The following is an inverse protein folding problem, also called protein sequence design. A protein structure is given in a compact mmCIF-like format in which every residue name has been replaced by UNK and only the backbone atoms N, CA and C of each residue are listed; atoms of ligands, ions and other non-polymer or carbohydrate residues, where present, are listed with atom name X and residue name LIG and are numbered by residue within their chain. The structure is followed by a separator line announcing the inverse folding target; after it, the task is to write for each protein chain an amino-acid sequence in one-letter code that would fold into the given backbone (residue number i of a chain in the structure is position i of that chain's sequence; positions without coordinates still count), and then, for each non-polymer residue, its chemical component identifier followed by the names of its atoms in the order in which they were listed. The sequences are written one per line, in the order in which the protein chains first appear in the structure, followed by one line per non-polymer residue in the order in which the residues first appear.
data_IF_508777259016
#
_entry.id   IF_508777259016
#
_cell.length_a   1.000
_cell.length_b   1.000
_cell.length_c   1.000
_cell.angle_alpha   90.00
_cell.angle_beta   90.00
_cell.angle_gamma   90.00
#
_symmetry.space_group_name_H-M   'P 1'
#
loop_
_entity.id
_entity.type
_entity.pdbx_description
1 polymer ?
#
# COMPACT_ATOMS: atom_id res chain seq x y z
N UNK A 1 -5.36 -33.28 18.56
CA UNK A 1 -5.69 -34.57 17.35
C UNK A 1 -4.26 -34.32 16.29
N UNK A 2 -3.85 -35.43 16.61
CA UNK A 2 -2.63 -35.04 15.43
C UNK A 2 -2.90 -35.98 14.06
N UNK A 3 -1.62 -35.55 13.52
CA UNK A 3 -1.45 -36.38 12.05
C UNK A 3 -1.21 -37.79 12.29
N UNK A 4 -0.56 -38.43 13.51
CA UNK A 4 -0.71 -40.05 13.92
C UNK A 4 -1.82 -40.34 13.86
N UNK A 5 -2.56 -39.52 14.62
CA UNK A 5 -4.27 -39.99 15.13
C UNK A 5 -5.15 -40.08 13.67
N UNK A 6 -4.94 -39.33 12.61
CA UNK A 6 -5.71 -39.54 11.58
C UNK A 6 -4.75 -40.61 10.53
N UNK A 7 -3.56 -40.72 10.42
CA UNK A 7 -3.00 -42.53 10.17
C UNK A 7 -3.53 -43.71 10.40
N UNK A 8 -3.65 -43.74 11.70
CA UNK A 8 -4.45 -44.39 12.51
C UNK A 8 -5.71 -44.81 12.03
N UNK A 9 -6.38 -44.12 12.12
CA UNK A 9 -7.98 -43.95 11.76
C UNK A 9 -8.45 -44.34 10.42
N UNK A 10 -7.01 -43.69 9.32
CA UNK A 10 -7.65 -43.79 7.72
C UNK A 10 -7.00 -45.51 7.36
N UNK A 11 -6.22 -46.25 8.45
CA UNK A 11 -5.08 -47.52 8.73
C UNK A 11 -4.53 -47.31 7.11
N UNK A 12 -3.71 -45.99 7.69
CA UNK A 12 -1.91 -46.02 6.12
C UNK A 12 -0.94 -45.60 7.48
N UNK A 13 -0.04 -45.51 6.58
CA UNK A 13 1.44 -45.34 7.23
C UNK A 13 1.38 -43.87 7.28
N UNK A 14 1.86 -42.85 8.68
CA UNK A 14 2.06 -41.49 8.49
C UNK A 14 2.61 -40.85 7.23
N UNK A 15 3.10 -41.20 6.33
CA UNK A 15 3.82 -40.48 5.00
C UNK A 15 2.92 -40.76 3.83
N UNK A 16 1.99 -41.83 4.40
CA UNK A 16 1.06 -41.76 3.45
C UNK A 16 -0.52 -40.51 3.33
N UNK A 17 -0.85 -40.34 4.81
CA UNK A 17 -1.02 -39.45 5.50
C UNK A 17 -0.97 -38.66 5.51
N UNK A 18 0.09 -37.94 5.77
CA UNK A 18 1.07 -36.68 4.99
C UNK A 18 0.76 -36.62 3.86
N UNK A 19 1.12 -37.49 2.50
CA UNK A 19 0.67 -37.40 0.93
C UNK A 19 -0.01 -36.73 1.16
N UNK A 20 -1.15 -37.46 1.57
CA UNK A 20 -2.70 -37.39 1.35
C UNK A 20 -3.64 -35.85 1.56
N UNK A 21 -3.05 -35.42 2.77
CA UNK A 21 -3.40 -33.96 3.13
C UNK A 21 -2.30 -32.95 2.32
N UNK A 22 -0.89 -33.07 2.45
CA UNK A 22 -0.33 -32.19 1.59
C UNK A 22 -0.40 -32.11 0.16
N UNK A 23 -1.25 -32.44 -0.60
CA UNK A 23 -1.46 -32.37 -1.84
C UNK A 23 -1.00 -32.91 -2.54
N UNK A 24 0.11 -34.14 -2.26
CA UNK A 24 0.22 -35.36 -3.54
C UNK A 24 -0.41 -35.60 -3.70
N UNK A 25 -1.17 -35.60 -4.00
CA UNK A 25 -2.89 -36.72 -4.92
C UNK A 25 -2.13 -37.25 -5.61
N UNK A 26 -1.51 -37.07 -6.79
CA UNK A 26 -0.64 -38.05 -7.81
C UNK A 26 0.03 -38.97 -7.51
N UNK A 27 0.22 -39.19 -6.03
CA UNK A 27 1.77 -40.35 -5.04
C UNK A 27 0.66 -41.23 -4.51
N UNK A 28 -0.65 -40.69 -4.32
CA UNK A 28 -1.47 -41.84 -3.79
C UNK A 28 -2.38 -42.53 -3.68
N UNK A 29 -2.35 -43.73 -4.07
CA UNK A 29 -3.86 -44.46 -4.07
C UNK A 29 -5.05 -43.75 -3.72
N UNK A 30 -5.85 -43.48 -5.49
CA UNK A 30 -7.13 -42.32 -4.68
C UNK A 30 -7.87 -43.35 -3.67
N UNK A 31 -8.41 -44.41 -3.67
CA UNK A 31 -8.49 -44.97 -2.22
C UNK A 31 -8.01 -44.71 -0.66
N UNK A 32 -7.03 -44.37 -1.19
CA UNK A 32 -5.92 -43.99 0.67
C UNK A 32 -6.52 -42.85 0.85
N UNK A 33 -6.73 -42.07 -0.13
CA UNK A 33 -6.89 -40.34 -0.64
C UNK A 33 -8.02 -40.68 0.46
N UNK A 34 -9.39 -40.90 0.08
CA UNK A 34 -10.44 -41.12 0.44
C UNK A 34 -10.33 -41.11 2.00
N UNK A 35 -9.83 -42.53 2.03
CA UNK A 35 -9.62 -42.52 3.57
C UNK A 35 -9.11 -41.99 4.36
N UNK A 36 -8.18 -41.50 4.38
CA UNK A 36 -7.41 -40.26 5.23
C UNK A 36 -8.22 -38.73 5.52
N UNK A 37 -8.96 -38.18 4.19
CA UNK A 37 -9.81 -37.07 4.55
C UNK A 37 -10.88 -37.79 5.23
N UNK A 38 -11.61 -38.53 5.02
CA UNK A 38 -12.46 -39.25 6.07
C UNK A 38 -12.50 -39.23 6.97
N UNK A 39 -10.99 -39.56 7.81
CA UNK A 39 -10.67 -39.65 8.64
C UNK A 39 -10.01 -38.19 9.43
N UNK A 40 -9.53 -37.11 8.89
CA UNK A 40 -9.38 -36.17 9.42
C UNK A 40 -10.78 -35.15 9.09
N UNK A 41 -11.75 -35.36 8.44
CA UNK A 41 -12.57 -34.83 8.82
C UNK A 41 -13.49 -35.21 9.89
N UNK A 42 -13.93 -36.12 10.24
CA UNK A 42 -14.37 -37.63 11.58
C UNK A 42 -13.90 -36.67 12.39
N UNK A 43 -12.23 -36.77 12.50
CA UNK A 43 -11.60 -36.27 13.50
C UNK A 43 -11.16 -34.58 13.80
N UNK A 44 -12.09 -33.68 13.20
CA UNK A 44 -11.73 -32.54 12.88
C UNK A 44 -10.26 -32.02 13.23
N UNK A 45 -10.11 -33.14 12.62
CA UNK A 45 -7.97 -32.52 11.66
C UNK A 45 -7.85 -31.59 10.80
N UNK A 46 -7.72 -31.08 11.42
CA UNK A 46 -6.38 -29.75 9.89
C UNK A 46 -5.21 -29.49 10.08
N UNK A 47 -4.46 -29.55 8.98
CA UNK A 47 -3.00 -29.58 8.91
C UNK A 47 -2.79 -28.16 9.46
N UNK A 48 -1.41 -28.11 10.44
CA UNK A 48 -0.89 -26.95 10.52
C UNK A 48 -0.18 -26.30 9.70
N UNK A 49 -0.40 -25.27 9.22
CA UNK A 49 0.14 -24.27 8.14
C UNK A 49 1.49 -24.15 8.02
N UNK A 50 2.09 -24.17 9.54
CA UNK A 50 3.16 -23.41 9.32
C UNK A 50 3.98 -24.96 9.15
N UNK A 51 3.68 -26.34 9.83
CA UNK A 51 4.38 -27.56 9.41
C UNK A 51 4.17 -27.99 7.63
N UNK A 52 3.38 -27.43 7.35
CA UNK A 52 3.01 -27.24 5.72
C UNK A 52 4.07 -26.46 5.41
N UNK A 53 4.10 -25.39 5.50
CA UNK A 53 4.75 -23.88 4.78
C UNK A 53 6.31 -25.24 5.06
N UNK A 54 6.71 -25.25 6.36
CA UNK A 54 8.29 -26.38 6.12
C UNK A 54 8.57 -27.26 4.99
N UNK A 55 7.48 -28.06 5.13
CA UNK A 55 7.15 -29.36 4.54
C UNK A 55 7.77 -28.79 2.97
N UNK A 56 6.83 -27.40 2.33
CA UNK A 56 7.04 -26.75 0.98
C UNK A 56 8.20 -26.13 1.00
N UNK A 57 8.91 -25.37 2.01
CA UNK A 57 9.66 -24.40 1.94
C UNK A 57 9.39 -22.99 1.69
N UNK A 58 7.89 -23.16 1.25
CA UNK A 58 7.07 -21.54 1.43
C UNK A 58 5.96 -21.58 2.17
N UNK A 59 5.76 -20.76 2.68
CA UNK A 59 3.69 -20.11 2.98
C UNK A 59 2.74 -20.14 1.77
N UNK A 60 1.69 -20.62 2.21
CA UNK A 60 0.56 -20.18 1.23
C UNK A 60 0.31 -18.87 1.20
N UNK A 61 1.06 -17.72 1.13
CA UNK A 61 0.88 -16.35 0.62
C UNK A 61 1.57 -15.28 -0.38
N UNK A 62 1.04 -14.41 -0.14
CA UNK A 62 1.02 -13.21 -1.27
C UNK A 62 1.85 -12.28 -0.26
N UNK A 63 3.00 -12.02 -0.77
CA UNK A 63 3.06 -10.90 0.59
C UNK A 63 2.92 -8.89 -0.69
N UNK A 64 2.02 -8.02 -0.13
CA UNK A 64 2.51 -7.20 -0.91
C UNK A 64 2.51 -5.82 -0.14
N UNK A 65 4.03 -5.34 -0.76
CA UNK A 65 4.52 -3.80 -0.23
C UNK A 65 3.98 -2.92 -0.79
N UNK A 66 3.61 -1.82 -0.03
CA UNK A 66 3.09 -0.90 -0.70
C UNK A 66 3.35 0.66 0.16
N UNK A 67 3.00 1.70 -0.77
CA UNK A 67 3.54 2.88 0.01
C UNK A 67 2.51 3.31 1.10
N UNK A 68 1.33 3.03 1.41
CA UNK A 68 0.42 3.48 2.70
C UNK A 68 -0.72 3.14 2.23
N UNK A 69 -1.81 2.77 3.35
CA UNK A 69 -2.78 1.70 3.02
C UNK A 69 -4.12 2.83 3.09
N UNK A 70 -4.08 3.80 3.78
CA UNK A 70 -5.08 5.19 3.57
C UNK A 70 -5.15 5.81 2.06
N UNK A 71 -4.16 5.52 1.21
CA UNK A 71 -4.41 5.75 -0.28
C UNK A 71 -4.94 5.22 -0.96
N UNK A 72 -6.11 5.12 -1.99
CA UNK A 72 -7.21 4.73 -2.76
C UNK A 72 -6.44 3.96 -3.65
N UNK A 73 -5.52 4.46 -4.77
CA UNK A 73 -4.64 4.18 -5.12
C UNK A 73 -4.00 2.40 -4.55
N UNK A 74 -3.40 2.55 -3.64
CA UNK A 74 -2.98 1.01 -3.02
C UNK A 74 -4.11 -0.02 -2.54
N UNK A 75 -5.27 0.73 -2.06
CA UNK A 75 -6.35 -0.43 -1.85
C UNK A 75 -7.05 -1.05 -3.10
N UNK A 76 -7.13 -0.24 -4.63
CA UNK A 76 -7.82 -1.01 -5.23
C UNK A 76 -6.57 -1.55 -6.05
N UNK A 77 -5.47 -1.35 -6.09
CA UNK A 77 -4.64 -2.69 -6.37
C UNK A 77 -4.04 -3.97 -5.32
N UNK A 78 -4.47 -3.46 -3.84
CA UNK A 78 -4.53 -4.72 -3.06
C UNK A 78 -5.80 -5.55 -3.17
N UNK A 79 -7.04 -4.91 -3.58
CA UNK A 79 -8.19 -5.91 -3.93
C UNK A 79 -8.14 -6.40 -5.20
N UNK A 80 -7.33 -6.24 -6.21
CA UNK A 80 -6.75 -7.11 -7.81
C UNK A 80 -5.95 -8.18 -7.17
N UNK A 81 -4.96 -7.71 -6.03
CA UNK A 81 -3.88 -8.81 -5.16
C UNK A 81 -4.79 -9.55 -4.82
N UNK A 82 -5.99 -9.46 -4.09
CA UNK A 82 -6.28 -10.18 -3.30
C UNK A 82 -7.21 -11.44 -3.84
N UNK A 83 -8.14 -11.11 -5.26
CA UNK A 83 -8.41 -11.76 -6.27
C UNK A 83 -7.67 -12.66 -6.85
N UNK A 84 -6.63 -12.13 -7.64
CA UNK A 84 -5.55 -13.12 -7.68
C UNK A 84 -4.88 -14.12 -7.15
N UNK A 85 -4.63 -13.41 -5.71
CA UNK A 85 -4.27 -14.88 -4.60
C UNK A 85 -4.78 -15.84 -4.14
N UNK A 86 -6.37 -15.21 -4.57
CA UNK A 86 -7.56 -16.19 -4.31
C UNK A 86 -7.90 -17.15 -5.05
N UNK A 87 -7.26 -16.72 -6.30
CA UNK A 87 -7.50 -17.70 -7.45
C UNK A 87 -6.48 -18.68 -7.72
N UNK A 88 -5.36 -18.26 -6.83
CA UNK A 88 -4.31 -19.26 -7.07
C UNK A 88 -4.03 -20.26 -5.49
N UNK A 89 -5.35 -19.91 -4.70
CA UNK A 89 -5.56 -20.92 -3.48
C UNK A 89 -4.56 -20.16 -2.49
N UNK A 90 -3.86 -18.77 -2.78
CA UNK A 90 -2.89 -18.21 -1.62
C UNK A 90 -3.83 -17.13 -1.12
N UNK A 91 -3.44 -16.57 0.52
CA UNK A 91 -3.76 -15.62 1.27
C UNK A 91 -3.06 -14.26 0.76
N UNK A 92 -3.45 -13.16 0.69
CA UNK A 92 -3.10 -11.58 1.07
C UNK A 92 -2.41 -11.31 2.23
N UNK A 93 -1.28 -10.83 2.40
CA UNK A 93 -0.97 -10.10 3.26
C UNK A 93 -0.12 -8.89 3.22
N UNK A 94 -0.62 -8.13 3.89
CA UNK A 94 0.46 -6.48 3.41
C UNK A 94 0.89 -6.02 4.37
N UNK A 95 1.93 -5.14 3.62
CA UNK A 95 2.88 -4.54 4.50
C UNK A 95 3.28 -3.16 3.77
N UNK A 96 3.70 -2.41 4.52
CA UNK A 96 3.51 -0.81 4.67
C UNK A 96 4.92 -0.30 4.76
N UNK A 97 5.05 0.56 3.87
CA UNK A 97 6.71 1.34 3.69
C UNK A 97 6.63 2.62 3.99
N UNK A 98 5.41 3.44 4.82
CA UNK A 98 5.11 4.60 4.84
C UNK A 98 5.66 5.80 3.77
N UNK A 99 6.09 5.31 2.59
CA UNK A 99 6.59 5.79 1.28
C UNK A 99 8.67 5.66 1.75
N UNK A 100 8.96 5.34 2.89
CA UNK A 100 10.42 4.84 3.30
C UNK A 100 11.20 4.19 2.74
N UNK A 101 12.09 4.46 1.35
CA UNK A 101 12.66 3.16 1.01
C UNK A 101 13.72 2.47 2.06
N UNK A 102 14.26 2.84 3.00
CA UNK A 102 14.71 1.55 4.31
C UNK A 102 13.51 0.63 4.61
N UNK A 103 12.28 1.34 5.31
CA UNK A 103 11.96 0.68 5.50
C UNK A 103 11.05 -0.80 4.49
N UNK A 104 10.64 -0.31 3.42
CA UNK A 104 10.39 -1.06 2.11
C UNK A 104 11.76 -2.54 2.12
N UNK A 105 13.24 -1.86 1.87
CA UNK A 105 14.09 -2.59 2.04
C UNK A 105 13.90 -3.84 3.72
N UNK A 106 13.92 -2.97 4.55
CA UNK A 106 13.76 -3.65 5.83
C UNK A 106 12.38 -5.03 6.11
N UNK A 107 11.31 -4.47 5.35
CA UNK A 107 10.07 -5.37 5.31
C UNK A 107 10.38 -6.90 4.34
N UNK A 108 11.39 -6.41 2.96
CA UNK A 108 11.95 -7.50 2.44
C UNK A 108 12.81 -8.10 2.71
N UNK A 109 13.59 -7.74 3.48
CA UNK A 109 14.57 -8.75 4.84
C UNK A 109 13.55 -9.63 5.53
N UNK A 110 12.73 -9.56 6.42
CA UNK A 110 11.40 -10.00 6.98
C UNK A 110 10.68 -10.77 6.42
N UNK A 111 10.30 -10.28 4.77
CA UNK A 111 9.32 -11.48 4.03
C UNK A 111 10.38 -12.34 3.99
N UNK A 112 11.74 -12.42 3.60
CA UNK A 112 12.51 -13.64 3.48
C UNK A 112 12.42 -14.72 4.27
N UNK A 113 12.49 -14.04 5.87
CA UNK A 113 12.20 -14.97 6.25
C UNK A 113 10.90 -15.71 7.43
N UNK A 114 9.95 -14.80 6.31
CA UNK A 114 8.52 -15.91 6.43
C UNK A 114 8.41 -16.64 5.19
N UNK A 115 9.13 -16.33 4.21
CA UNK A 115 8.92 -17.17 3.11
C UNK A 115 7.55 -17.50 2.58
N UNK A 116 7.02 -16.11 2.17
CA UNK A 116 5.85 -16.16 1.01
C UNK A 116 6.24 -16.75 -0.02
N UNK A 117 4.77 -16.92 -0.72
CA UNK A 117 4.86 -17.75 -2.05
C UNK A 117 5.46 -16.31 -3.24
N UNK A 118 4.20 -15.67 -3.11
CA UNK A 118 5.11 -14.52 -3.53
C UNK A 118 5.72 -13.32 -2.73
N UNK A 119 6.46 -12.25 -3.80
CA UNK A 119 6.40 -11.24 -2.91
C UNK A 119 6.45 -9.99 -4.10
N UNK A 120 5.01 -9.33 -4.16
CA UNK A 120 4.69 -8.17 -5.24
C UNK A 120 5.07 -6.45 -4.38
N UNK A 121 6.27 -5.88 -4.97
CA UNK A 121 6.22 -4.28 -4.92
C UNK A 121 5.60 -3.31 -5.76
N UNK A 122 4.95 -2.78 -4.89
CA UNK A 122 3.88 -1.60 -5.12
C UNK A 122 4.77 0.06 -4.53
N UNK A 123 5.08 0.46 -5.34
CA UNK A 123 5.89 2.15 -5.05
C UNK A 123 6.67 2.34 -6.13
N UNK A 124 6.44 3.52 -6.26
CA UNK A 124 7.31 4.44 -6.85
C UNK A 124 8.52 4.66 -6.53
N UNK A 125 9.79 4.84 -7.32
CA UNK A 125 11.21 5.11 -7.14
C UNK A 125 10.80 6.62 -6.13
N UNK A 126 11.74 6.95 -5.11
CA UNK A 126 12.46 7.88 -4.41
C UNK A 126 13.98 7.84 -4.94
N UNK A 127 14.71 8.73 -5.79
CA UNK A 127 16.13 8.54 -6.30
C UNK A 127 17.22 8.45 -5.56
N UNK A 128 17.40 7.17 -5.00
CA UNK A 128 18.52 6.54 -3.43
C UNK A 128 19.15 5.38 -4.64
N UNK A 129 20.01 5.71 -4.79
CA UNK A 129 20.80 4.74 -5.74
C UNK A 129 21.63 3.15 -5.01
N UNK A 130 21.35 3.82 -3.52
CA UNK A 130 21.91 2.77 -2.51
C UNK A 130 21.37 1.84 -2.18
N UNK A 131 20.18 2.14 -1.50
CA UNK A 131 18.49 1.60 -1.02
C UNK A 131 18.51 0.47 -1.95
N UNK A 132 18.48 1.37 -3.72
CA UNK A 132 17.78 0.44 -3.97
C UNK A 132 19.17 -0.48 -4.82
N UNK A 133 20.02 -1.01 -4.83
CA UNK A 133 21.16 -2.27 -5.22
C UNK A 133 20.78 -3.04 -4.27
N UNK A 134 20.95 -2.83 -3.04
CA UNK A 134 20.50 -3.68 -1.89
C UNK A 134 18.95 -4.06 -1.77
N UNK A 135 17.95 -3.86 -1.99
CA UNK A 135 16.75 -4.05 -2.14
C UNK A 135 17.16 -5.08 -3.12
N UNK A 136 17.49 -4.87 -4.40
CA UNK A 136 17.30 -5.42 -6.13
C UNK A 136 17.97 -7.03 -5.37
N UNK A 137 19.22 -6.37 -4.37
CA UNK A 137 19.98 -7.87 -4.11
C UNK A 137 19.22 -9.04 -3.35
N UNK A 138 18.28 -8.53 -2.26
CA UNK A 138 17.56 -9.00 -1.10
C UNK A 138 16.58 -9.86 -2.07
N UNK A 139 15.59 -9.31 -3.03
CA UNK A 139 14.92 -10.03 -4.02
C UNK A 139 15.19 -11.05 -4.89
N UNK A 140 16.60 -10.85 -5.30
CA UNK A 140 17.47 -11.30 -5.92
C UNK A 140 17.97 -13.18 -5.41
N UNK A 141 18.17 -12.78 -4.14
CA UNK A 141 18.53 -14.00 -3.20
C UNK A 141 17.29 -14.99 -2.76
N UNK A 142 16.03 -13.54 -2.66
CA UNK A 142 14.83 -14.51 -1.87
C UNK A 142 14.45 -15.33 -3.46
N UNK A 143 14.74 -14.87 -5.28
CA UNK A 143 14.16 -15.94 -6.34
C UNK A 143 14.77 -16.62 -6.28
N UNK A 144 16.37 -16.83 -6.09
CA UNK A 144 17.18 -17.96 -6.50
C UNK A 144 16.92 -18.64 -5.13
N UNK A 145 16.36 -19.10 -4.02
CA UNK A 145 15.55 -19.75 -2.94
C UNK A 145 14.32 -20.22 -3.49
N UNK A 146 13.90 -20.16 -4.81
CA UNK A 146 12.37 -20.41 -5.38
C UNK A 146 11.23 -19.57 -5.06
N UNK A 147 11.51 -18.07 -4.44
CA UNK A 147 10.42 -17.27 -4.34
C UNK A 147 9.99 -16.45 -5.54
N UNK A 148 8.66 -16.12 -5.83
CA UNK A 148 8.41 -15.65 -6.76
C UNK A 148 8.03 -13.77 -6.99
N UNK A 149 8.52 -12.98 -7.53
CA UNK A 149 9.14 -11.24 -7.79
C UNK A 149 8.18 -10.90 -8.64
N UNK A 150 7.52 -10.10 -8.34
CA UNK A 150 6.69 -9.19 -9.54
C UNK A 150 7.15 -7.44 -8.65
N UNK A 151 6.94 -6.61 -9.54
CA UNK A 151 6.58 -5.45 -9.54
C UNK A 151 6.24 -4.79 -10.17
N UNK A 152 5.26 -3.52 -9.31
CA UNK A 152 4.48 -2.96 -10.06
C UNK A 152 5.32 -1.09 -10.14
N UNK A 153 4.79 -0.86 -11.35
CA UNK A 153 5.65 0.28 -12.40
C UNK A 153 6.67 0.68 -11.76
N UNK A 154 7.87 -0.07 -11.48
CA UNK A 154 9.29 -0.48 -12.09
C UNK A 154 10.22 -1.07 -12.75
N UNK A 155 10.43 -0.77 -13.62
CA UNK A 155 11.05 -1.47 -14.59
C UNK A 155 12.38 -1.57 -14.96
N UNK A 156 13.25 -0.83 -13.90
CA UNK A 156 14.75 -0.67 -13.62
C UNK A 156 15.10 -1.96 -13.07
N UNK A 157 14.74 -3.26 -12.56
CA UNK A 157 14.65 -4.25 -11.84
C UNK A 157 14.93 -6.11 -12.61
N UNK A 158 16.02 -6.54 -12.90
CA UNK A 158 15.10 -7.66 -13.66
C UNK A 158 14.66 -8.39 -13.07
N UNK A 159 13.30 -8.26 -13.06
CA UNK A 159 11.92 -9.08 -12.19
C UNK A 159 10.30 -8.85 -13.52
N UNK A 160 9.74 -9.65 -13.54
CA UNK A 160 9.03 -9.23 -13.81
C UNK A 160 7.84 -8.33 -13.58
N UNK A 161 7.56 -7.50 -14.54
CA UNK A 161 7.46 -6.05 -14.53
C UNK A 161 5.92 -5.19 -15.02
N UNK A 162 4.68 -4.88 -14.26
CA UNK A 162 3.83 -4.54 -14.80
C UNK A 162 4.07 -2.67 -14.77
N UNK A 163 4.21 -2.06 -15.94
CA UNK A 163 4.46 -0.48 -16.20
C UNK A 163 2.82 -0.16 -16.24
N UNK A 164 2.71 1.15 -15.90
CA UNK A 164 1.63 1.95 -16.73
C UNK A 164 2.01 3.06 -16.68
N UNK A 165 1.41 3.78 -18.43
CA UNK A 165 2.15 4.85 -19.03
C UNK A 165 1.63 6.30 -18.52
N UNK A 166 2.40 6.46 -17.13
CA UNK A 166 2.18 7.56 -16.62
C UNK A 166 2.22 8.76 -17.32
N UNK A 167 3.33 9.09 -18.28
CA UNK A 167 3.58 10.30 -19.03
C UNK A 167 2.39 10.44 -20.34
N UNK A 168 2.27 9.29 -21.19
CA UNK A 168 1.36 9.68 -22.10
C UNK A 168 0.27 9.28 -21.80
N UNK A 169 -0.51 8.74 -20.75
CA UNK A 169 -1.36 9.17 -19.67
C UNK A 169 -2.16 10.75 -19.33
N UNK A 170 -1.16 11.39 -18.78
CA UNK A 170 -1.29 12.52 -18.57
C UNK A 170 -1.07 14.13 -19.92
N UNK A 171 -0.32 13.72 -20.69
CA UNK A 171 0.22 14.06 -21.80
C UNK A 171 -1.34 14.06 -22.77
N UNK A 172 -1.95 13.26 -22.61
CA UNK A 172 -3.06 12.91 -23.67
C UNK A 172 -4.05 13.69 -22.92
N UNK A 173 -4.36 13.75 -21.57
CA UNK A 173 -5.38 14.37 -20.89
C UNK A 173 -5.05 15.70 -20.92
N UNK A 174 -3.77 16.22 -20.86
CA UNK A 174 -3.20 17.90 -21.41
C UNK A 174 -3.74 17.87 -22.66
N UNK A 175 -3.72 17.75 -23.69
CA UNK A 175 -4.07 17.61 -25.51
C UNK A 175 -5.42 17.69 -24.68
N UNK A 176 -6.58 16.87 -24.41
CA UNK A 176 -8.16 17.08 -24.87
C UNK A 176 -8.65 18.07 -23.88
N UNK A 177 -7.57 18.57 -22.80
CA UNK A 177 -8.18 19.66 -22.12
C UNK A 177 -7.90 21.13 -23.17
N UNK A 178 -6.54 21.23 -23.39
CA UNK A 178 -6.55 22.16 -24.54
C UNK A 178 -7.61 22.27 -25.37
N UNK A 179 -8.13 20.92 -25.96
CA UNK A 179 -8.82 20.88 -27.14
C UNK A 179 -10.11 21.60 -26.92
N UNK A 180 -10.51 21.27 -25.23
CA UNK A 180 -11.87 21.77 -24.97
C UNK A 180 -11.89 23.52 -24.71
N UNK A 181 -10.78 23.97 -24.98
CA UNK A 181 -10.89 25.30 -25.20
C UNK A 181 -10.05 25.70 -23.75
N UNK A 182 -9.42 25.56 -22.58
CA UNK A 182 -8.96 25.83 -22.01
C UNK A 182 -7.29 26.88 -22.26
N UNK A 183 -6.68 27.43 -21.95
CA UNK A 183 -5.03 27.88 -21.89
C UNK A 183 -4.85 28.82 -21.07
N UNK A 184 -5.40 28.71 -19.72
CA UNK A 184 -4.31 28.99 -18.60
C UNK A 184 -4.83 27.63 -17.27
N UNK A 185 -3.42 26.88 -17.09
CA UNK A 185 -3.26 26.01 -16.47
C UNK A 185 -2.52 25.92 -14.86
N UNK A 186 -2.64 25.21 -13.81
CA UNK A 186 -1.38 25.09 -13.09
C UNK A 186 -1.90 23.24 -12.58
N UNK A 187 -0.63 23.02 -12.26
CA UNK A 187 -0.58 21.52 -11.87
C UNK A 187 0.17 21.15 -10.33
N UNK A 188 -0.69 20.66 -9.78
CA UNK A 188 -0.11 19.97 -8.53
C UNK A 188 0.76 18.82 -8.68
N UNK A 189 1.75 18.88 -8.01
CA UNK A 189 2.43 17.25 -8.13
C UNK A 189 2.98 17.42 -7.02
N UNK A 190 3.83 15.87 -6.47
CA UNK A 190 4.48 15.42 -5.15
C UNK A 190 5.94 15.69 -5.83
N UNK A 191 6.50 15.46 -4.74
CA UNK A 191 7.95 15.97 -4.71
C UNK A 191 8.64 14.93 -5.91
N UNK A 192 9.67 15.95 -6.70
CA UNK A 192 10.05 15.29 -8.29
C UNK A 192 10.69 13.80 -8.01
N UNK A 193 11.50 13.58 -7.10
CA UNK A 193 12.45 12.46 -6.68
C UNK A 193 11.20 10.95 -6.55
N UNK A 194 9.43 11.34 -6.47
CA UNK A 194 8.58 10.14 -6.77
C UNK A 194 8.07 10.10 -8.11
N UNK A 195 8.57 9.42 -8.91
CA UNK A 195 8.80 9.17 -10.64
C UNK A 195 7.58 8.79 -11.02
N UNK A 196 6.38 8.54 -10.48
CA UNK A 196 5.33 8.31 -10.51
C UNK A 196 4.41 9.98 -10.47
N UNK A 197 4.67 10.73 -9.70
CA UNK A 197 4.75 12.00 -9.51
C UNK A 197 5.11 12.81 -10.72
N UNK A 198 6.11 13.04 -10.91
CA UNK A 198 7.39 13.26 -12.02
C UNK A 198 6.64 12.92 -13.24
N UNK A 199 6.88 12.04 -13.49
CA UNK A 199 5.87 11.21 -14.92
C UNK A 199 4.36 11.88 -15.26
N UNK A 200 3.60 11.97 -14.78
CA UNK A 200 2.94 12.35 -14.62
C UNK A 200 2.78 14.48 -14.85
N UNK A 201 3.06 14.75 -13.84
CA UNK A 201 3.29 16.35 -14.09
C UNK A 201 4.35 16.62 -15.34
N UNK A 202 5.24 15.79 -15.58
CA UNK A 202 6.10 16.61 -16.60
C UNK A 202 5.04 15.94 -18.24
N UNK A 203 4.50 14.83 -18.45
CA UNK A 203 3.36 14.30 -18.92
C UNK A 203 2.66 15.54 -19.75
N UNK A 204 1.81 15.57 -18.51
CA UNK A 204 0.80 16.77 -18.68
C UNK A 204 1.39 18.21 -18.93
N UNK A 205 2.55 18.83 -18.58
CA UNK A 205 3.36 19.64 -18.93
C UNK A 205 4.12 19.60 -20.46
N UNK A 206 4.32 18.41 -20.73
CA UNK A 206 4.65 18.29 -21.93
C UNK A 206 3.91 18.45 -23.10
N UNK A 207 2.19 17.66 -22.59
CA UNK A 207 1.11 17.97 -23.64
C UNK A 207 0.50 19.09 -23.81
N UNK A 208 0.65 19.88 -22.85
CA UNK A 208 0.35 21.52 -23.17
C UNK A 208 1.15 22.17 -23.85
N UNK A 209 2.65 21.80 -23.75
CA UNK A 209 3.65 22.72 -24.46
C UNK A 209 3.26 22.34 -26.01
N UNK A 210 3.00 21.14 -26.67
CA UNK A 210 3.13 20.39 -27.64
C UNK A 210 1.32 21.18 -28.12
N UNK A 211 0.28 21.63 -27.36
CA UNK A 211 -0.84 22.32 -27.90
C UNK A 211 -0.47 23.82 -28.27
N UNK A 212 1.19 24.41 -27.81
CA UNK A 212 1.71 25.92 -27.64
C UNK A 212 1.08 26.44 -26.89
N UNK A 213 0.69 25.99 -25.35
CA UNK A 213 0.33 26.21 -23.84
C UNK A 213 1.80 26.06 -23.22
N UNK A 214 1.88 27.17 -22.31
CA UNK A 214 3.08 27.76 -21.56
C UNK A 214 2.18 27.64 -20.51
N UNK A 215 2.74 26.82 -19.05
CA UNK A 215 2.42 27.31 -17.52
C UNK A 215 3.51 27.32 -17.07
N UNK A 216 3.00 28.69 -15.86
CA UNK A 216 3.81 29.66 -15.93
C UNK A 216 4.64 28.91 -14.12
N UNK A 217 5.50 29.19 -14.27
CA UNK A 217 6.78 28.16 -13.43
C UNK A 217 5.82 28.42 -11.97
N UNK A 218 5.04 29.33 -11.33
CA UNK A 218 4.33 29.89 -10.11
C UNK A 218 3.13 28.90 -10.10
N UNK A 219 2.64 28.47 -11.11
CA UNK A 219 1.70 27.60 -11.18
C UNK A 219 1.88 26.11 -11.47
N UNK A 220 2.76 25.52 -11.58
CA UNK A 220 3.64 24.31 -10.69
C UNK A 220 3.96 24.21 -10.00
N UNK A 221 2.97 23.68 -8.47
CA UNK A 221 3.15 23.39 -7.17
C UNK A 221 3.51 22.14 -6.53
N UNK A 222 4.42 21.77 -5.94
CA UNK A 222 4.58 20.64 -5.20
C UNK A 222 4.46 20.88 -3.82
N UNK A 223 3.45 19.56 -3.45
CA UNK A 223 2.99 19.73 -2.08
C UNK A 223 2.33 18.40 -1.78
N UNK A 224 1.98 17.71 -0.87
CA UNK A 224 1.94 16.44 -0.50
C UNK A 224 0.85 15.38 -1.40
N UNK A 225 1.27 14.64 -1.72
CA UNK A 225 0.13 13.58 -2.58
C UNK A 225 -0.94 12.76 -1.96
N UNK A 226 -1.62 13.84 -0.79
CA UNK A 226 -2.66 13.58 0.05
C UNK A 226 -3.50 14.82 -0.43
N UNK A 227 -5.01 14.50 0.23
CA UNK A 227 -6.16 15.70 0.17
C UNK A 227 -5.75 16.55 0.59
N UNK A 228 -4.90 16.72 1.82
CA UNK A 228 -4.85 18.16 2.25
C UNK A 228 -3.76 18.74 1.54
N UNK A 229 -2.90 18.42 1.23
CA UNK A 229 -2.00 18.81 0.09
C UNK A 229 -2.47 19.62 -0.91
N UNK A 230 -3.48 18.98 -1.65
CA UNK A 230 -4.40 19.53 -2.50
C UNK A 230 -4.97 20.72 -2.63
N UNK A 231 -5.66 20.34 -1.23
CA UNK A 231 -6.62 21.36 -0.41
C UNK A 231 -5.83 22.87 -0.42
N UNK A 232 -4.66 22.14 0.47
CA UNK A 232 -3.70 23.67 1.03
C UNK A 232 -3.38 24.13 -0.44
N UNK A 233 -2.79 23.77 -1.44
CA UNK A 233 -2.08 23.79 -2.63
C UNK A 233 -3.02 25.20 -3.58
N UNK A 234 -4.43 23.95 -3.50
CA UNK A 234 -5.21 25.15 -4.55
C UNK A 234 -5.94 26.46 -3.94
N UNK A 235 -6.07 26.43 -2.65
CA UNK A 235 -6.47 27.45 -1.73
C UNK A 235 -5.22 28.89 -2.09
N UNK A 236 -4.33 28.23 -2.07
CA UNK A 236 -2.77 28.89 -2.28
C UNK A 236 -3.07 29.69 -3.53
N UNK A 237 -2.80 28.90 -4.55
CA UNK A 237 -3.62 29.55 -5.89
C UNK A 237 -4.75 30.36 -6.24
N UNK A 238 -5.85 30.34 -5.78
CA UNK A 238 -6.96 30.98 -5.50
C UNK A 238 -6.52 32.15 -4.64
N UNK A 239 -5.77 32.21 -3.98
CA UNK A 239 -5.95 33.54 -3.35
C UNK A 239 -4.30 34.17 -3.80
N UNK A 240 -3.64 33.78 -4.90
CA UNK A 240 -2.19 34.49 -5.99
C UNK A 240 -1.41 34.83 -4.70
N UNK A 241 -1.28 34.03 -3.51
CA UNK A 241 -0.51 33.64 -2.61
C UNK A 241 0.71 32.57 -3.34
N UNK A 242 1.10 31.73 -4.34
CA UNK A 242 1.91 31.16 -4.52
C UNK A 242 3.98 31.18 -4.31
N UNK A 243 3.79 32.19 -3.77
CA UNK A 243 5.28 32.59 -3.38
C UNK A 243 5.56 31.70 -2.16
N UNK A 244 5.26 30.90 -1.39
CA UNK A 244 5.67 30.04 -0.32
C UNK A 244 5.93 29.11 -1.03
N UNK A 245 5.49 28.34 -2.33
CA UNK A 245 5.12 27.00 -2.84
C UNK A 245 6.60 27.06 -3.71
N UNK A 246 7.21 28.62 -3.84
CA UNK A 246 8.59 28.06 -4.80
C UNK A 246 9.76 27.67 -4.69
N UNK A 247 10.17 26.23 -5.53
CA UNK A 247 11.39 25.83 -4.44
C UNK A 247 12.07 26.79 -4.51
N UNK A 248 13.33 26.43 -3.96
CA UNK A 248 14.76 26.84 -3.14
C UNK A 248 15.68 26.49 -4.82
N UNK A 249 15.90 27.76 -5.13
CA UNK A 249 16.65 27.64 -6.27
C UNK A 249 17.54 27.15 -6.88
N UNK A 250 17.35 26.06 -8.33
CA UNK A 250 18.35 25.70 -8.58
C UNK A 250 19.19 26.64 -8.85
N UNK A 251 20.68 26.44 -8.57
CA UNK A 251 21.88 27.49 -8.09
C UNK A 251 22.74 26.29 -7.64
N UNK A 252 24.26 26.39 -9.03
CA UNK A 252 24.80 25.55 -8.28
C UNK A 252 25.45 24.91 -6.93
N UNK A 253 25.92 23.37 -6.75
CA UNK A 253 26.57 23.38 -5.62
C UNK A 253 28.12 24.27 -5.50
N UNK A 254 28.54 24.74 -4.19
CA UNK A 254 28.68 23.56 -3.31
C UNK A 254 28.21 23.96 -1.68
N UNK A 255 28.61 23.16 -0.53
CA UNK A 255 28.94 23.11 0.41
C UNK A 255 28.06 23.13 1.56
N UNK A 256 28.11 21.88 2.19
CA UNK A 256 28.51 21.48 3.98
C UNK A 256 27.34 21.95 4.74
N UNK A 257 26.53 21.05 5.54
CA UNK A 257 26.25 20.86 6.65
C UNK A 257 25.28 21.83 7.08
N UNK A 258 24.04 21.31 7.45
CA UNK A 258 22.92 21.93 8.53
C UNK A 258 21.87 21.34 8.70
N UNK A 259 21.18 20.51 9.65
CA UNK A 259 19.88 19.82 9.67
C UNK A 259 19.21 20.58 10.81
N UNK A 260 17.98 20.81 10.27
CA UNK A 260 17.42 21.81 11.42
C UNK A 260 16.70 20.31 12.26
N UNK A 261 16.86 20.36 13.03
CA UNK A 261 16.61 19.75 14.62
C UNK A 261 14.78 19.75 14.63
N UNK A 262 14.13 18.72 15.47
CA UNK A 262 13.10 18.91 15.70
C UNK A 262 12.93 19.52 16.45
N UNK A 263 11.18 19.62 16.59
CA UNK A 263 10.81 20.78 17.53
C UNK A 263 9.84 19.71 18.47
N UNK A 264 9.94 19.93 19.91
CA UNK A 264 9.67 19.58 21.05
C UNK A 264 8.26 18.95 21.64
N UNK A 265 8.35 17.39 22.57
CA UNK A 265 7.40 16.98 23.50
C UNK A 265 8.05 17.40 24.77
N UNK A 266 6.78 18.11 26.03
CA UNK A 266 7.46 18.54 26.98
C UNK A 266 7.72 17.18 27.91
N UNK A 267 9.00 17.44 28.62
CA UNK A 267 9.13 17.17 30.28
C UNK A 267 8.57 15.92 30.98
N UNK A 268 9.79 15.30 31.44
CA UNK A 268 9.60 14.36 32.67
C UNK A 268 11.20 14.44 33.00
N UNK A 269 11.46 14.78 34.02
CA UNK A 269 12.72 15.25 35.17
C UNK A 269 13.75 14.53 35.23
N UNK A 270 14.46 14.02 35.05
CA UNK A 270 16.09 13.83 35.90
C UNK A 270 15.58 13.72 37.27
N UNK A 271 16.67 12.80 38.10
CA UNK A 271 18.06 13.51 38.56
C UNK A 271 19.11 12.04 38.28
N UNK A 272 20.12 12.54 38.31
CA UNK A 272 21.77 12.23 38.70
C UNK A 272 22.19 10.72 38.79
N UNK A 273 23.65 11.03 37.98
CA UNK A 273 24.44 10.47 38.53
C UNK A 273 25.94 9.96 37.88
N UNK A 274 26.78 10.25 37.44
CA UNK A 274 27.98 10.27 37.83
C UNK A 274 28.89 9.39 36.46
N UNK A 275 30.02 9.94 35.89
CA UNK A 275 30.81 9.01 35.83
C UNK A 275 31.98 8.57 34.61
N UNK A 276 32.37 9.66 33.79
CA UNK A 276 33.47 9.17 32.78
C UNK A 276 34.85 8.60 33.46
N UNK A 277 35.66 7.63 33.33
CA UNK A 277 36.78 7.91 32.06
C UNK A 277 36.66 6.72 31.12
N UNK A 278 37.59 7.00 29.70
CA UNK A 278 38.48 8.10 29.90
C UNK A 278 40.22 7.03 29.23
N UNK A 279 40.22 7.22 27.84
CA UNK A 279 41.48 7.25 27.13
C UNK A 279 42.36 5.71 27.15
N UNK A 280 42.66 5.50 25.45
CA UNK A 280 43.81 4.64 25.38
C UNK A 280 44.18 4.72 23.93
N UNK A 281 44.12 4.56 22.85
CA UNK A 281 44.90 4.54 21.72
C UNK A 281 45.96 3.53 21.85
N UNK A 282 46.09 2.40 20.76
CA UNK A 282 47.67 1.76 20.56
C UNK A 282 46.77 0.98 18.79
N UNK A 283 47.73 1.31 18.09
CA UNK A 283 47.76 0.81 16.67
C UNK A 283 48.90 -0.55 16.89
N UNK A 284 49.00 -1.99 16.37
CA UNK A 284 49.78 -2.32 15.60
C UNK A 284 49.50 -3.29 14.74
N UNK A 285 49.22 -3.55 13.19
CA UNK A 285 49.86 -4.33 12.33
C UNK A 285 50.39 -5.59 12.54
N UNK A 286 50.13 -6.22 11.47
CA UNK A 286 51.06 -7.93 11.20
C UNK A 286 50.11 -8.96 10.24
N UNK A 287 50.49 -8.72 9.06
CA UNK A 287 50.69 -10.05 8.07
C UNK A 287 51.59 -10.29 7.79
N UNK A 288 52.04 -11.32 7.45
CA UNK A 288 51.11 -12.07 6.36
C UNK A 288 51.50 -14.28 6.40
N UNK A 289 51.07 -14.59 5.48
CA UNK A 289 51.13 -15.97 5.44
C UNK A 289 50.44 -17.11 5.62
N UNK A 290 50.44 -18.15 4.69
CA UNK A 290 50.17 -18.63 3.23
C UNK A 290 50.07 -20.25 3.11
N UNK A 291 49.68 -20.59 2.78
CA UNK A 291 49.30 -22.19 2.25
C UNK A 291 47.71 -23.13 2.39
N UNK A 292 47.43 -23.05 0.96
CA UNK A 292 46.74 -24.54 0.51
C UNK A 292 47.92 -25.89 0.44
N UNK A 293 47.38 -26.41 0.51
CA UNK A 293 46.07 -27.65 0.12
C UNK A 293 46.76 -29.12 0.12
N UNK A 294 45.24 -29.64 0.09
CA UNK A 294 44.69 -30.92 0.51
C UNK A 294 45.04 -32.29 1.28
N UNK A 295 43.67 -32.53 1.68
CA UNK A 295 43.68 -34.34 2.42
C UNK A 295 42.57 -34.74 2.34
N UNK A 296 41.87 -35.58 1.54
CA UNK A 296 40.69 -36.51 1.65
C UNK A 296 41.43 -37.51 3.16
N UNK A 297 40.12 -38.03 3.57
CA UNK A 297 39.53 -39.06 4.05
C UNK A 297 38.98 -39.02 5.49
N UNK A 298 37.75 -39.89 5.37
CA UNK A 298 37.08 -40.42 6.60
C UNK A 298 37.62 -41.98 6.91
N UNK A 299 37.68 -42.28 7.60
CA UNK A 299 36.61 -43.16 8.56
C UNK A 299 36.44 -42.63 10.16
N UNK A 300 35.93 -42.71 10.42
CA UNK A 300 34.54 -43.69 10.86
C UNK A 300 34.75 -44.73 12.12
N UNK A 301 33.86 -44.56 13.04
CA UNK A 301 33.06 -45.32 14.39
C UNK A 301 33.61 -44.69 15.64
N UNK A 302 32.19 -44.65 15.70
CA UNK A 302 31.98 -44.96 17.54
C UNK A 302 32.36 -43.94 18.71
N UNK A 303 31.02 -43.67 19.75
CA UNK A 303 31.18 -44.14 21.17
C UNK A 303 29.60 -43.38 21.55
N UNK A 304 29.21 -44.20 22.18
CA UNK A 304 27.51 -44.15 22.64
C UNK A 304 27.29 -43.65 23.86
N UNK A 305 26.37 -43.07 24.88
CA UNK A 305 26.00 -43.14 25.65
C UNK A 305 26.05 -41.41 26.79
N UNK A 306 25.16 -40.69 27.13
CA UNK A 306 23.87 -41.22 27.67
C UNK A 306 23.56 -40.15 28.90
N UNK A 307 22.05 -39.97 28.85
CA UNK A 307 21.36 -39.11 29.73
C UNK A 307 22.00 -37.76 30.63
N UNK A 308 21.21 -36.90 30.53
CA UNK A 308 20.27 -36.36 32.05
C UNK A 308 19.46 -35.38 31.42
N UNK A 309 18.42 -35.67 32.16
CA UNK A 309 17.25 -34.56 31.95
C UNK A 309 17.20 -34.39 34.16
N UNK A 310 16.73 -32.93 34.27
CA UNK A 310 15.80 -32.76 35.72
C UNK A 310 14.92 -32.73 35.15
N UNK A 311 13.60 -33.38 36.03
CA UNK A 311 12.54 -32.91 36.83
C UNK A 311 12.12 -32.53 37.91
N UNK A 312 11.47 -31.14 38.11
CA UNK A 312 10.74 -31.13 39.31
C UNK A 312 9.44 -30.37 39.33
N UNK A 313 8.31 -31.03 40.09
CA UNK A 313 7.09 -30.61 40.69
C UNK A 313 7.19 -29.54 41.49
N UNK A 314 6.84 -29.46 42.03
CA UNK A 314 4.82 -28.98 42.44
C UNK A 314 4.13 -28.07 42.20
N UNK A 315 3.14 -27.57 42.27
CA UNK A 315 1.76 -28.14 43.05
C UNK A 315 0.43 -27.55 42.60
N UNK A 316 -0.52 -28.34 42.95
CA UNK A 316 -1.97 -28.12 42.79
C UNK A 316 -2.64 -26.63 42.85
N UNK A 317 -3.84 -26.55 42.43
CA UNK A 317 -5.32 -25.37 43.10
C UNK A 317 -6.25 -25.77 42.06
N UNK A 318 -7.45 -26.52 42.26
CA UNK A 318 -8.84 -26.12 42.23
C UNK A 318 -9.21 -26.04 40.57
N UNK A 319 -10.35 -26.97 39.94
CA UNK A 319 -11.51 -27.04 40.48
C UNK A 319 -12.96 -27.52 39.39
N UNK A 320 -13.11 -28.22 38.75
CA UNK A 320 -14.44 -29.03 38.34
C UNK A 320 -15.68 -27.84 37.91
N UNK A 321 -16.73 -28.10 37.43
CA UNK A 321 -17.29 -28.95 36.21
C UNK A 321 -17.54 -28.96 35.13
N UNK A 322 -17.73 -29.89 34.35
CA UNK A 322 -18.68 -30.18 32.92
C UNK A 322 -19.79 -30.01 33.31
N UNK A 323 -20.40 -29.58 31.94
CA UNK A 323 -21.84 -29.93 31.43
C UNK A 323 -21.83 -29.68 30.16
N UNK A 324 -23.22 -30.38 29.29
CA UNK A 324 -23.89 -31.51 29.12
C UNK A 324 -24.15 -30.74 27.43
N UNK A 325 -24.37 -31.95 26.77
CA UNK A 325 -25.26 -31.65 25.24
C UNK A 325 -26.25 -32.20 26.03
N UNK A 326 -27.78 -31.98 25.27
CA UNK A 326 -28.47 -32.88 24.11
C UNK A 326 -29.10 -31.82 23.04
N UNK A 327 -28.43 -32.20 21.81
CA UNK A 327 -29.40 -32.51 20.63
C UNK A 327 -30.47 -31.56 20.67
N UNK A 328 -31.14 -31.09 19.48
CA UNK A 328 -32.53 -30.64 18.81
C UNK A 328 -32.10 -29.53 17.72
N UNK A 329 -32.98 -30.72 16.69
CA UNK A 329 -33.04 -30.21 15.25
C UNK A 329 -34.49 -29.04 14.73
N UNK A 330 -34.37 -28.19 14.29
CA UNK A 330 -35.70 -27.39 13.79
C UNK A 330 -35.52 -26.50 12.84
N UNK A 331 -35.61 -26.41 11.44
CA UNK A 331 -35.90 -25.11 10.91
C UNK A 331 -37.19 -25.33 10.84
N UNK A 332 -38.21 -24.64 11.02
CA UNK A 332 -38.58 -23.90 9.33
C UNK A 332 -38.67 -22.53 9.07
N UNK A 333 -38.05 -21.61 7.59
CA UNK A 333 -38.98 -21.08 6.78
C UNK A 333 -39.91 -19.91 7.12
N UNK A 334 -39.69 -19.04 6.46
CA UNK A 334 -40.09 -17.55 5.89
C UNK A 334 -41.26 -17.17 6.76
N UNK A 335 -40.84 -15.38 5.46
CA UNK A 335 -42.05 -14.43 5.44
C UNK A 335 -42.93 -13.77 6.53
N UNK A 336 -42.75 -12.31 6.52
CA UNK A 336 -43.68 -11.66 7.22
C UNK A 336 -43.15 -10.55 7.24
N UNK A 337 -43.90 -9.44 5.93
CA UNK A 337 -43.69 -8.18 6.06
C UNK A 337 -44.42 -7.71 7.65
N UNK A 338 -44.59 -6.19 7.93
CA UNK A 338 -45.42 -5.17 8.24
C UNK A 338 -45.35 -3.98 8.92
N UNK A 339 -44.15 -2.64 8.28
CA UNK A 339 -45.08 -1.57 8.39
C UNK A 339 -46.33 -1.60 9.74
N UNK A 340 -45.97 -0.15 9.92
CA UNK A 340 -46.40 0.65 10.22
C UNK A 340 -46.54 1.51 12.01
N UNK A 341 -46.39 2.53 12.67
CA UNK A 341 -47.11 4.06 13.41
C UNK A 341 -46.31 3.04 14.51
N UNK A 342 -45.97 3.88 15.73
CA UNK A 342 -46.58 5.25 16.12
C UNK A 342 -47.19 4.78 17.19
N UNK A 343 -47.13 5.65 18.49
CA UNK A 343 -46.66 7.38 19.20
C UNK A 343 -45.76 7.19 20.78
N UNK A 344 -45.64 8.30 20.88
CA UNK A 344 -45.59 8.40 21.89
C UNK A 344 -45.53 8.49 23.51
N UNK A 345 -44.26 9.26 24.05
CA UNK A 345 -44.25 9.76 25.64
C UNK A 345 -44.08 8.79 26.90
N UNK A 346 -43.04 8.76 27.37
CA UNK A 346 -42.01 10.00 28.14
C UNK A 346 -42.14 10.21 29.24
N UNK A 347 -40.44 9.86 30.12
CA UNK A 347 -39.88 10.25 30.88
C UNK A 347 -38.61 10.26 31.43
N UNK A 348 -37.84 11.52 32.27
CA UNK A 348 -36.93 10.99 32.80
C UNK A 348 -35.81 12.02 32.13
N UNK A 349 -34.89 12.79 32.61
CA UNK A 349 -33.46 13.00 32.17
C UNK A 349 -32.70 13.19 33.52
N UNK A 350 -31.73 12.96 34.42
CA UNK A 350 -30.85 13.77 33.86
C UNK A 350 -29.09 14.06 33.76
N UNK A 351 -28.87 14.93 33.24
CA UNK A 351 -27.38 15.60 33.20
C UNK A 351 -26.03 14.45 33.04
N UNK A 352 -24.81 14.83 32.09
CA UNK A 352 -24.71 16.35 31.65
C UNK A 352 -23.39 16.37 31.04
N UNK A 353 -22.50 17.37 30.73
CA UNK A 353 -21.48 17.37 29.87
C UNK A 353 -21.87 17.66 28.00
N UNK A 354 -21.90 19.19 27.77
CA UNK A 354 -21.03 19.94 28.10
C UNK A 354 -20.23 20.47 26.46
N UNK A 355 -20.82 21.46 25.67
CA UNK A 355 -20.39 21.96 24.78
C UNK A 355 -20.28 23.24 24.82
N UNK A 356 -19.47 24.05 24.49
CA UNK A 356 -19.15 25.39 24.33
C UNK A 356 -19.83 26.05 22.92
N UNK A 357 -21.13 26.73 23.36
CA UNK A 357 -21.75 27.19 22.21
C UNK A 357 -21.74 28.83 22.14
N UNK A 358 -20.77 29.03 20.93
CA UNK A 358 -20.54 30.49 20.67
C UNK A 358 -19.26 30.76 19.75
N UNK A 359 -20.36 30.61 18.63
CA UNK A 359 -19.69 31.45 17.15
C UNK A 359 -20.82 31.92 16.65
N UNK A 360 -21.02 33.32 16.56
CA UNK A 360 -21.90 34.17 16.06
C UNK A 360 -22.48 33.32 14.21
N UNK A 361 -23.71 33.79 13.70
CA UNK A 361 -24.04 33.88 12.68
C UNK A 361 -22.95 34.71 12.03
N UNK A 362 -23.55 34.20 10.46
CA UNK A 362 -22.36 35.06 9.37
C UNK A 362 -23.28 35.85 9.13
N UNK A 363 -22.65 37.34 8.99
CA UNK A 363 -23.94 38.23 8.32
C UNK A 363 -23.59 38.40 6.66
N UNK A 364 -25.00 38.26 6.27
CA UNK A 364 -25.17 38.31 4.86
C UNK A 364 -24.70 39.67 4.53
N UNK A 365 -23.67 39.41 3.83
CA UNK A 365 -23.14 40.86 2.88
C UNK A 365 -24.03 41.22 2.10
N UNK A 366 -24.24 41.93 1.73
CA UNK A 366 -25.50 42.92 0.90
C UNK A 366 -24.69 42.12 -1.01
N UNK A 367 -26.51 42.36 -1.87
CA UNK A 367 -26.85 41.90 -2.48
C UNK A 367 -26.34 43.22 -3.54
N UNK A 368 -24.92 43.65 -4.13
CA UNK A 368 -24.80 44.23 -5.07
C UNK A 368 -24.54 43.96 -6.90
N UNK A 369 -26.36 44.67 -7.15
CA UNK A 369 -26.31 44.52 -8.77
C UNK A 369 -25.05 44.70 -9.58
N UNK A 370 -24.60 43.76 -10.50
CA UNK A 370 -23.78 43.84 -11.21
C UNK A 370 -23.55 42.96 -12.58
N UNK A 371 -23.92 43.55 -13.46
CA UNK A 371 -23.60 43.35 -15.30
C UNK A 371 -22.96 41.62 -15.24
N UNK A 372 -23.73 40.61 -16.15
CA UNK A 372 -22.70 39.88 -16.82
C UNK A 372 -21.88 40.32 -17.82
N UNK A 373 -20.88 39.98 -17.40
CA UNK A 373 -19.60 40.19 -17.85
C UNK A 373 -18.22 38.87 -17.19
N UNK A 374 -17.67 38.31 -18.18
CA UNK A 374 -16.75 37.42 -17.89
C UNK A 374 -16.48 36.53 -16.92
N UNK A 375 -17.04 35.62 -16.77
CA UNK A 375 -16.24 34.36 -15.98
C UNK A 375 -14.90 34.63 -15.23
N UNK A 376 -14.95 35.13 -14.31
CA UNK A 376 -13.27 35.59 -14.06
C UNK A 376 -12.57 34.59 -13.26
N UNK A 377 -11.45 33.98 -13.97
CA UNK A 377 -10.21 33.00 -13.29
C UNK A 377 -9.80 33.35 -11.84
N UNK A 378 -10.22 32.77 -10.50
CA UNK A 378 -9.92 33.49 -10.05
C UNK A 378 -8.55 33.25 -9.43
N UNK A 379 -7.08 33.85 -9.57
CA UNK A 379 -5.82 33.48 -9.57
C UNK A 379 -5.13 33.36 -11.21
N UNK A 380 -6.26 33.67 -12.13
CA UNK A 380 -5.63 33.81 -13.38
C UNK A 380 -5.54 32.20 -13.56
N UNK A 381 -6.17 31.16 -13.02
CA UNK A 381 -6.02 29.83 -13.80
C UNK A 381 -7.84 29.21 -14.11
N UNK A 382 -7.68 28.69 -15.38
CA UNK A 382 -8.92 27.75 -15.92
C UNK A 382 -8.91 26.30 -15.34
N UNK A 383 -7.90 25.78 -15.40
CA UNK A 383 -7.62 24.49 -14.80
C UNK A 383 -6.72 24.23 -14.15
N UNK A 384 -6.90 23.23 -12.83
CA UNK A 384 -6.10 22.86 -11.71
C UNK A 384 -6.20 21.33 -12.29
N UNK A 385 -4.40 20.96 -12.67
CA UNK A 385 -4.38 19.07 -12.84
C UNK A 385 -3.98 18.82 -11.63
N UNK A 386 -4.39 18.33 -10.48
CA UNK A 386 -3.29 17.16 -9.69
C UNK A 386 -2.67 15.74 -10.32
N UNK A 387 -1.73 15.46 -10.00
CA UNK A 387 -0.85 14.28 -10.70
C UNK A 387 -1.99 13.10 -10.00
N UNK A 388 -3.26 13.08 -8.70
CA UNK A 388 -3.71 11.90 -8.49
C UNK A 388 -5.05 12.43 -7.76
N UNK A 389 -6.10 11.92 -8.01
CA UNK A 389 -7.28 12.15 -7.90
C UNK A 389 -7.42 12.57 -6.35
N UNK A 390 -7.21 12.55 -5.37
CA UNK A 390 -7.42 12.32 -3.80
C UNK A 390 -6.92 14.16 -3.41
N UNK A 391 -5.48 14.27 -4.64
CA UNK A 391 -5.47 15.99 -4.73
C UNK A 391 -6.27 16.62 -5.14
N UNK A 392 -6.62 16.10 -6.59
CA UNK A 392 -7.95 16.65 -7.24
C UNK A 392 -8.97 16.97 -6.12
N UNK A 393 -9.35 16.31 -5.42
CA UNK A 393 -10.68 15.85 -4.77
C UNK A 393 -10.51 17.20 -3.34
N UNK A 394 -9.18 17.34 -2.78
CA UNK A 394 -8.66 18.29 -2.05
C UNK A 394 -8.63 19.84 -2.58
N UNK A 395 -8.35 20.13 -3.99
CA UNK A 395 -8.25 21.57 -4.43
C UNK A 395 -9.57 21.62 -4.76
N UNK A 396 -10.57 20.69 -5.32
CA UNK A 396 -12.41 20.62 -5.57
C UNK A 396 -12.71 21.33 -4.01
N UNK A 397 -12.45 20.80 -3.10
CA UNK A 397 -13.02 21.34 -1.99
C UNK A 397 -12.44 22.73 -1.49
N UNK A 398 -10.99 23.24 -1.54
CA UNK A 398 -10.38 24.78 -1.76
C UNK A 398 -11.08 25.46 -2.90
N UNK A 399 -11.75 25.02 -3.65
CA UNK A 399 -12.52 25.88 -4.73
C UNK A 399 -13.82 26.61 -3.77
N UNK A 400 -14.78 25.36 -3.33
CA UNK A 400 -15.88 25.62 -2.72
C UNK A 400 -15.95 26.54 -1.54
N UNK A 401 -14.53 26.13 -0.73
CA UNK A 401 -14.37 27.21 0.21
C UNK A 401 -14.39 28.50 -0.20
N UNK A 402 -13.77 28.99 -1.22
CA UNK A 402 -13.61 29.89 -1.50
C UNK A 402 -14.65 30.43 -2.14
N UNK A 403 -15.61 30.32 -2.26
CA UNK A 403 -17.03 30.82 -2.84
C UNK A 403 -17.22 30.53 -4.45
N UNK A 404 -16.47 29.43 -4.47
CA UNK A 404 -16.52 29.18 -6.34
C UNK A 404 -17.24 27.63 -6.57
N UNK A 405 -17.35 27.65 -7.74
CA UNK A 405 -17.60 26.45 -8.16
C UNK A 405 -16.77 25.16 -9.19
N UNK A 406 -16.35 24.07 -8.61
CA UNK A 406 -15.06 23.29 -9.22
C UNK A 406 -16.33 23.34 -10.76
N UNK A 407 -15.51 22.90 -11.85
CA UNK A 407 -15.58 22.85 -12.97
C UNK A 407 -16.63 24.30 -13.64
N UNK A 408 -17.07 24.62 -13.10
CA UNK A 408 -17.73 26.02 -14.07
C UNK A 408 -16.80 27.00 -13.58
N UNK A 409 -15.95 27.49 -12.59
CA UNK A 409 -15.29 28.71 -12.52
C UNK A 409 -13.56 28.40 -12.65
N UNK A 410 -13.62 27.58 -12.29
CA UNK A 410 -12.18 26.73 -11.80
C UNK A 410 -12.36 25.34 -12.24
N UNK A 411 -11.87 24.44 -13.29
CA UNK A 411 -11.90 23.12 -14.17
C UNK A 411 -11.31 22.07 -13.46
N UNK A 412 -11.67 21.08 -12.80
CA UNK A 412 -10.34 20.03 -11.78
C UNK A 412 -10.26 19.07 -12.68
N UNK A 413 -8.99 18.34 -13.43
CA UNK A 413 -8.69 17.10 -13.30
C UNK A 413 -7.39 16.54 -12.07
N UNK A 414 -7.76 15.24 -12.68
CA UNK A 414 -6.96 14.29 -11.50
C UNK A 414 -6.10 13.28 -12.30
N UNK A 415 -5.60 12.00 -11.61
CA UNK A 415 -5.13 10.80 -12.56
C UNK A 415 -5.67 10.17 -11.10
N UNK A 416 -5.71 8.59 -12.20
CA UNK A 416 -5.78 7.23 -11.77
C UNK A 416 -7.52 6.41 -11.89
N UNK A 417 -8.47 7.63 -11.93
CA UNK A 417 -10.08 7.21 -12.09
C UNK A 417 -10.73 6.53 -10.40
N UNK A 418 -10.31 6.50 -9.18
CA UNK A 418 -10.75 6.50 -8.37
C UNK A 418 -12.04 6.00 -8.33
N UNK A 419 -12.18 5.15 -7.08
CA UNK A 419 -14.22 5.35 -7.11
C UNK A 419 -14.51 6.54 -6.41
N UNK A 420 -14.52 6.96 -5.66
CA UNK A 420 -14.45 8.53 -5.33
C UNK A 420 -14.14 9.90 -6.23
N UNK A 421 -13.85 9.56 -7.39
CA UNK A 421 -13.76 10.69 -8.06
C UNK A 421 -14.76 10.60 -8.94
N UNK A 422 -15.86 9.28 -8.79
CA UNK A 422 -17.08 9.40 -9.47
C UNK A 422 -18.51 10.05 -8.71
N UNK A 423 -18.24 9.93 -7.20
CA UNK A 423 -19.18 10.49 -6.12
C UNK A 423 -18.79 11.86 -5.75
N UNK A 424 -17.51 12.31 -5.86
CA UNK A 424 -17.72 13.92 -5.98
C UNK A 424 -18.44 14.56 -6.93
N UNK A 425 -18.79 16.20 -6.50
CA UNK A 425 -19.31 16.92 -7.71
C UNK A 425 -18.73 17.96 -8.13
N UNK A 426 -18.69 18.82 -9.08
CA UNK A 426 -19.41 17.10 -10.74
C UNK A 426 -18.30 16.18 -10.43
N UNK A 427 -18.43 15.59 -10.98
CA UNK A 427 -17.29 14.54 -11.13
C UNK A 427 -16.56 14.46 -11.82
N UNK A 428 -14.93 14.04 -11.22
CA UNK A 428 -13.68 14.46 -11.45
C UNK A 428 -13.61 13.96 -12.99
N UNK A 429 -12.57 14.81 -13.87
CA UNK A 429 -12.25 14.19 -15.01
C UNK A 429 -11.14 13.68 -14.80
N UNK A 430 -10.26 12.76 -15.18
CA UNK A 430 -9.24 11.66 -14.75
C UNK A 430 -8.48 10.84 -15.51
N UNK A 431 -7.31 10.43 -15.34
CA UNK A 431 -6.96 9.68 -16.03
C UNK A 431 -7.16 8.31 -15.49
N UNK A 432 -7.96 7.15 -16.05
CA UNK A 432 -8.39 5.99 -15.52
C UNK A 432 -6.89 5.05 -15.56
N UNK A 433 -6.42 4.99 -14.32
CA UNK A 433 -5.63 3.55 -14.60
C UNK A 433 -6.53 1.74 -13.89
N UNK A 434 -6.62 0.88 -14.61
CA UNK A 434 -7.16 -0.41 -14.27
C UNK A 434 -5.84 -1.16 -12.91
N UNK A 435 -6.05 -0.40 -11.90
CA UNK A 435 -5.71 -0.87 -10.62
C UNK A 435 -5.97 -2.32 -9.90
N UNK A 436 -7.51 -2.33 -10.12
CA UNK A 436 -7.57 -3.87 -9.73
C UNK A 436 -7.18 -4.86 -10.45
N UNK A 437 -7.16 -4.23 -12.02
CA UNK A 437 -6.66 -5.32 -12.79
C UNK A 437 -5.24 -5.35 -12.95
N UNK A 438 -4.45 -4.87 -12.58
CA UNK A 438 -3.08 -4.30 -12.67
C UNK A 438 -2.65 -5.30 -11.43
N UNK A 439 -2.97 -4.78 -10.01
CA UNK A 439 -2.91 -5.91 -9.13
C UNK A 439 -3.38 -7.51 -9.29
N UNK A 440 -4.56 -7.90 -10.31
CA UNK A 440 -4.72 -9.40 -10.67
C UNK A 440 -3.69 -9.71 -11.70
N UNK A 441 -3.10 -9.32 -12.31
CA UNK A 441 -2.26 -9.37 -13.57
C UNK A 441 -0.99 -9.51 -12.68
N UNK A 442 -0.68 -8.95 -11.86
CA UNK A 442 0.59 -8.85 -10.94
C UNK A 442 1.00 -10.18 -10.67
N UNK A 443 -0.20 -10.83 -9.57
CA UNK A 443 0.19 -12.20 -9.12
C UNK A 443 0.37 -13.38 -10.33
N UNK A 444 -0.38 -13.23 -11.35
CA UNK A 444 -0.29 -14.11 -12.62
C UNK A 444 1.16 -14.08 -12.82
N UNK A 445 1.48 -12.68 -13.21
CA UNK A 445 3.07 -12.73 -13.98
C UNK A 445 3.72 -12.96 -13.47
N UNK A 446 3.82 -12.60 -11.73
CA UNK A 446 4.90 -13.47 -10.77
C UNK A 446 4.58 -15.30 -10.49
N UNK A 447 3.44 -15.56 -10.74
CA UNK A 447 3.46 -17.26 -10.93
C UNK A 447 3.83 -17.80 -11.71
N UNK A 448 3.59 -17.29 -13.32
CA UNK A 448 4.66 -17.82 -14.90
C UNK A 448 6.10 -17.53 -14.54
N UNK A 449 6.59 -16.71 -13.63
CA UNK A 449 8.33 -16.74 -13.43
C UNK A 449 8.93 -16.36 -14.72
N UNK A 450 8.51 -16.28 -15.55
CA UNK A 450 9.75 -15.55 -16.65
C UNK A 450 9.57 -13.82 -16.78
N UNK A 451 10.86 -13.64 -16.92
CA UNK A 451 10.81 -12.20 -16.75
C UNK A 451 10.21 -11.27 -17.82
N UNK A 452 8.80 -10.51 -17.79
CA UNK A 452 8.13 -9.83 -18.89
C UNK A 452 7.97 -8.35 -18.08
N UNK A 453 8.20 -7.15 -19.21
CA UNK A 453 7.79 -5.71 -18.75
C UNK A 453 6.48 -6.47 -19.37
N UNK A 454 5.21 -5.65 -18.79
CA UNK A 454 4.06 -5.45 -19.39
C UNK A 454 3.43 -4.28 -19.07
N UNK A 455 3.00 -3.09 -20.20
CA UNK A 455 2.51 -2.00 -20.42
C UNK A 455 1.13 -2.65 -20.05
N UNK A 456 0.46 -1.68 -19.12
CA UNK A 456 -0.95 -1.66 -18.72
C UNK A 456 -1.69 -0.38 -19.35
N UNK A 457 -1.77 0.04 -20.54
CA UNK A 457 -2.53 0.85 -21.05
C UNK A 457 -3.55 1.92 -20.01
N UNK A 458 -3.74 3.28 -20.14
CA UNK A 458 -4.36 4.14 -19.64
C UNK A 458 -4.94 4.87 -20.45
N UNK A 459 -6.64 5.34 -19.82
CA UNK A 459 -7.57 5.80 -20.75
C UNK A 459 -7.80 7.29 -20.23
N UNK A 460 -7.70 8.41 -20.85
CA UNK A 460 -8.65 9.79 -20.55
C UNK A 460 -9.93 9.97 -20.32
N UNK A 461 -10.62 10.47 -19.07
CA UNK A 461 -12.01 10.36 -18.92
C UNK A 461 -12.38 11.90 -18.28
N UNK A 462 -12.92 12.26 -19.47
CA UNK A 462 -13.41 13.33 -19.37
C UNK A 462 -15.29 13.45 -18.56
N UNK A 463 -15.01 14.09 -17.75
CA UNK A 463 -16.42 14.38 -16.46
C UNK A 463 -16.62 15.99 -16.38
N UNK A 464 -17.62 15.85 -15.92
CA UNK A 464 -18.18 17.61 -15.30
C UNK A 464 -17.70 18.37 -14.95
N UNK A 465 -16.44 18.08 -14.17
CA UNK A 465 -15.42 18.75 -13.90
C UNK A 465 -14.34 19.85 -14.78
N UNK A 466 -14.36 19.07 -16.17
CA UNK A 466 -14.01 20.30 -17.45
C UNK A 466 -14.90 20.19 -18.43
N UNK A 467 -16.24 21.27 -18.09
CA UNK A 467 -16.96 21.24 -19.44
C UNK A 467 -16.26 21.99 -20.53
N UNK A 468 -16.73 21.84 -21.94
CA UNK A 468 -15.96 22.76 -23.12
C UNK A 468 -16.17 23.92 -22.39
N UNK A 469 -15.35 24.51 -23.14
CA UNK A 469 -15.50 26.43 -23.39
C UNK A 469 -15.66 26.94 -24.41
#
# INVERSE_FOLDING_TARGET
MTLHDVAREAGVSYATASRALNGSDRSVRAENLARVRAAATRLGYTPHVSAQAIARGFSNTVALVVGAVDDPYFASIADGVAEGAYAAGLTLTAAVTDRSPDMGLQIVRTLRGRRPQVILIAGSRVDDDGVYAALAEELDQYRRAGGRVALLSRNELDFPTLTVDHHGGAFRLAQALAGLGYRRFAVLHGDDRIRMSHDRGRGFLDGLRQAGIHVEDRHVIATDLNRDGGHRAAAALLRDDTSRYTLPGRAGAPGGAGSPVAAGFPGGGSPDGIGSPGGGSRHRTGSPGGGSPHGTGSPGSGYSNGADFPSGGYSDGAGIPSGGSPNGAGSPSSAGILSGAGISRGTGIPSGTGYPSGLGEPERLGNAGGSAGSAGSAGGVEVIFAVNDVMAIGAMTAIREAGLQPGRDVAVAGFDDIDAARDVTPMLTSVRVPLRELGRRAVELALAGDPAVVEIPVEVVLRNSTPPR
#
